data_IF_209336366202
#
_entry.id   IF_209336366202
#
_cell.length_a   1.000
_cell.length_b   1.000
_cell.length_c   1.000
_cell.angle_alpha   90.00
_cell.angle_beta   90.00
_cell.angle_gamma   90.00
#
_symmetry.space_group_name_H-M   'P 1'
#
loop_
_entity.id
_entity.type
_entity.pdbx_description
1 polymer ?
#
# COMPACT_ATOMS: atom_id res chain seq x y z
N UNK A 1 0.65 5.05 37.90
CA UNK A 1 0.05 3.52 37.00
C UNK A 1 -0.69 3.91 36.36
N UNK A 2 -1.90 4.64 36.49
CA UNK A 2 -3.22 4.78 35.63
C UNK A 2 -3.37 5.75 34.48
N UNK A 3 -2.09 6.23 33.96
CA UNK A 3 -2.12 7.35 33.13
C UNK A 3 -1.12 6.52 31.81
N UNK A 4 -0.76 5.46 32.04
CA UNK A 4 0.14 4.35 31.25
C UNK A 4 -0.93 3.70 30.55
N UNK A 5 -1.53 2.67 31.06
CA UNK A 5 -3.11 1.84 30.78
C UNK A 5 -4.19 2.41 30.09
N UNK A 6 -4.40 3.82 30.75
CA UNK A 6 -5.91 4.60 30.01
C UNK A 6 -5.21 5.05 28.80
N UNK A 7 -3.76 5.19 28.24
CA UNK A 7 -2.62 5.86 27.30
C UNK A 7 -3.04 4.92 26.12
N UNK A 8 -2.69 3.31 26.96
CA UNK A 8 -2.41 2.16 25.74
C UNK A 8 -3.87 1.77 25.91
N UNK A 9 -4.96 1.79 26.52
CA UNK A 9 -6.28 1.18 26.29
C UNK A 9 -6.90 1.92 24.98
N UNK A 10 -6.69 3.68 25.11
CA UNK A 10 -7.03 4.27 24.00
C UNK A 10 -6.05 4.02 22.57
N UNK A 11 -4.86 3.69 22.75
CA UNK A 11 -3.93 3.39 21.48
C UNK A 11 -4.45 1.64 20.66
N UNK A 12 -5.02 1.03 21.83
CA UNK A 12 -5.41 -0.11 21.02
C UNK A 12 -6.59 0.45 20.63
N UNK A 13 -7.88 0.93 21.04
CA UNK A 13 -8.71 1.44 20.39
C UNK A 13 -8.84 2.02 18.81
N UNK A 14 -7.78 3.30 19.01
CA UNK A 14 -7.57 3.51 17.93
C UNK A 14 -6.65 2.90 16.86
N UNK A 15 -6.01 1.58 16.97
CA UNK A 15 -5.18 0.98 16.24
C UNK A 15 -6.79 0.03 15.66
N UNK A 16 -7.68 -0.02 16.04
CA UNK A 16 -8.55 -0.92 15.86
C UNK A 16 -10.11 -0.25 14.65
N UNK A 17 -9.66 1.21 15.02
CA UNK A 17 -10.38 2.05 14.04
C UNK A 17 -9.83 1.80 13.04
N UNK A 18 -8.52 2.88 13.05
CA UNK A 18 -7.47 2.07 11.46
C UNK A 18 -7.71 0.97 10.75
N UNK A 19 -7.44 -0.70 11.36
CA UNK A 19 -7.69 -1.55 11.24
C UNK A 19 -9.12 -1.60 10.15
N UNK A 20 -9.95 -1.62 10.74
CA UNK A 20 -11.65 -1.42 10.39
C UNK A 20 -12.19 -0.55 9.37
N UNK A 21 -11.31 0.64 9.46
CA UNK A 21 -11.12 1.54 8.43
C UNK A 21 -10.66 1.58 7.07
N UNK A 22 -9.41 0.81 7.14
CA UNK A 22 -8.11 0.35 6.13
C UNK A 22 -9.45 -0.71 5.51
N UNK A 23 -9.77 -1.61 6.04
CA UNK A 23 -10.57 -2.75 5.27
C UNK A 23 -11.92 -2.64 4.64
N UNK A 24 -12.22 -1.71 5.06
CA UNK A 24 -13.87 -1.25 4.97
C UNK A 24 -13.63 -0.35 3.60
N UNK A 25 -12.44 0.97 3.53
CA UNK A 25 -12.03 1.83 2.07
C UNK A 25 -11.22 0.71 1.07
N UNK A 26 -10.78 -0.01 1.40
CA UNK A 26 -10.09 -1.24 0.39
C UNK A 26 -10.31 -2.05 0.04
N UNK A 27 -12.08 -2.42 0.43
CA UNK A 27 -13.02 -2.70 0.02
C UNK A 27 -14.05 -1.76 -1.22
N UNK A 28 -14.54 -1.26 -0.91
CA UNK A 28 -15.50 -0.28 -1.40
C UNK A 28 -14.95 0.95 -1.92
N UNK A 29 -13.72 1.25 -1.91
CA UNK A 29 -13.39 2.91 -2.42
C UNK A 29 -13.24 3.72 -1.06
N UNK A 30 -12.57 5.26 -1.12
CA UNK A 30 -12.62 6.40 -0.27
C UNK A 30 -13.51 6.87 -0.47
N UNK A 31 -14.47 7.59 -1.35
CA UNK A 31 -14.94 8.65 -2.01
C UNK A 31 -16.59 7.89 -1.86
N UNK A 32 -16.46 5.88 -2.07
CA UNK A 32 -17.94 5.73 -2.34
C UNK A 32 -18.50 5.26 -0.73
N UNK A 33 -17.72 5.34 0.35
CA UNK A 33 -17.93 5.29 1.64
C UNK A 33 -18.12 6.25 2.78
N UNK A 34 -19.14 6.22 3.68
CA UNK A 34 -19.44 7.42 4.53
C UNK A 34 -18.90 6.89 5.99
N UNK A 35 -18.36 7.49 6.70
CA UNK A 35 -17.69 7.51 7.77
C UNK A 35 -18.91 6.15 8.58
N UNK A 36 -19.97 6.87 8.48
CA UNK A 36 -21.10 6.09 9.41
C UNK A 36 -20.94 4.23 8.82
N UNK A 37 -20.63 4.16 7.51
CA UNK A 37 -20.66 2.73 7.03
C UNK A 37 -18.76 2.37 7.73
N UNK A 38 -18.37 3.06 7.89
CA UNK A 38 -16.65 2.40 8.68
C UNK A 38 -17.19 1.85 10.03
N UNK A 39 -18.15 2.73 10.75
CA UNK A 39 -18.54 2.50 11.87
C UNK A 39 -19.33 1.41 12.42
N UNK A 40 -20.32 1.01 11.17
CA UNK A 40 -21.09 -0.26 11.21
C UNK A 40 -20.29 -1.45 12.13
N UNK A 41 -21.05 -1.76 12.93
CA UNK A 41 -20.54 -3.32 13.80
C UNK A 41 -18.96 -2.53 14.61
N UNK A 42 -18.92 -1.49 14.97
CA UNK A 42 -17.62 -1.49 15.45
C UNK A 42 -17.95 -1.20 16.49
N UNK A 43 -19.19 -0.60 17.26
CA UNK A 43 -19.78 -0.15 18.28
C UNK A 43 -19.35 1.04 18.79
N UNK A 44 -18.61 1.97 17.80
CA UNK A 44 -17.82 3.11 18.20
C UNK A 44 -18.58 4.30 17.40
N UNK A 45 -18.80 5.96 18.51
CA UNK A 45 -19.66 6.55 18.05
C UNK A 45 -18.91 7.56 17.22
N UNK A 46 -19.48 8.61 15.90
CA UNK A 46 -19.15 9.28 15.37
C UNK A 46 -18.17 10.33 15.90
N UNK A 47 -18.77 10.92 17.13
CA UNK A 47 -18.06 11.27 18.09
C UNK A 47 -16.56 11.50 18.30
N UNK A 48 -16.62 9.84 18.55
CA UNK A 48 -15.27 9.45 19.20
C UNK A 48 -14.45 9.31 17.70
N UNK A 49 -14.97 8.84 16.93
CA UNK A 49 -14.06 8.83 15.32
C UNK A 49 -13.43 10.43 15.42
N UNK A 50 -13.91 11.40 15.77
CA UNK A 50 -13.75 12.43 15.29
C UNK A 50 -12.75 13.26 16.20
N UNK A 51 -12.91 12.68 17.09
CA UNK A 51 -11.93 12.84 18.53
C UNK A 51 -10.95 12.54 18.21
N UNK A 52 -10.65 11.40 17.61
CA UNK A 52 -9.20 11.27 17.65
C UNK A 52 -9.15 11.34 15.62
N UNK A 53 -9.40 11.29 14.87
CA UNK A 53 -8.59 11.66 13.64
C UNK A 53 -9.13 13.27 12.93
N UNK A 54 -10.42 14.05 13.44
CA UNK A 54 -10.73 14.94 12.96
C UNK A 54 -11.51 15.38 12.03
N UNK A 55 -11.56 14.37 11.35
CA UNK A 55 -12.00 14.03 9.56
C UNK A 55 -12.01 12.77 9.21
N UNK A 56 -12.83 13.03 7.81
CA UNK A 56 -12.45 11.33 7.11
C UNK A 56 -11.11 11.61 6.61
N UNK A 57 -10.53 12.49 6.09
CA UNK A 57 -9.36 12.74 5.45
C UNK A 57 -8.76 12.52 6.65
N UNK A 58 -8.70 12.61 7.61
CA UNK A 58 -7.81 12.25 8.76
C UNK A 58 -7.56 10.84 9.48
N UNK A 59 -8.35 10.33 8.92
CA UNK A 59 -9.00 8.82 8.95
C UNK A 59 -8.26 8.14 8.11
N UNK A 60 -8.59 8.39 6.56
CA UNK A 60 -7.98 8.18 5.63
C UNK A 60 -6.26 8.24 5.88
N UNK A 61 -5.57 9.21 5.95
CA UNK A 61 -3.84 9.37 6.57
C UNK A 61 -3.82 8.57 7.32
N UNK A 62 -4.83 8.29 8.34
CA UNK A 62 -4.29 7.21 9.28
C UNK A 62 -4.59 5.82 8.81
N UNK A 63 -4.82 5.37 7.95
CA UNK A 63 -5.15 4.12 7.15
C UNK A 63 -3.80 3.72 6.10
N UNK A 64 -3.51 5.10 5.54
CA UNK A 64 -2.40 5.29 4.86
C UNK A 64 -1.77 5.14 5.02
N UNK A 65 -1.14 5.47 6.32
CA UNK A 65 -0.10 5.37 7.52
C UNK A 65 0.32 3.60 8.39
N UNK A 66 -0.67 3.40 8.37
CA UNK A 66 -1.02 1.94 8.42
C UNK A 66 -0.39 1.04 7.67
N UNK A 67 -1.48 1.13 6.16
CA UNK A 67 -0.56 0.42 4.93
C UNK A 67 0.53 0.61 5.02
N UNK A 68 1.44 1.73 4.27
CA UNK A 68 2.77 1.90 4.32
C UNK A 68 3.48 1.12 5.01
N UNK A 69 3.65 1.57 6.49
CA UNK A 69 3.59 1.08 7.62
C UNK A 69 4.24 -0.67 7.47
N UNK A 70 3.32 -1.51 7.44
CA UNK A 70 2.97 -2.74 7.46
C UNK A 70 3.58 -3.07 6.00
N UNK A 71 3.12 -2.39 4.76
CA UNK A 71 3.38 -3.07 3.31
C UNK A 71 5.00 -2.77 3.11
N UNK A 72 6.21 -1.76 3.40
CA UNK A 72 7.29 -1.75 3.44
C UNK A 72 7.76 -2.45 3.82
N UNK A 73 7.75 -2.96 5.47
CA UNK A 73 9.07 -3.89 6.07
C UNK A 73 8.23 -5.37 5.12
N UNK A 74 6.73 -5.62 5.09
CA UNK A 74 6.80 -6.86 3.85
C UNK A 74 7.71 -6.90 2.56
N UNK A 75 7.78 -5.99 1.69
CA UNK A 75 8.34 -5.99 0.38
C UNK A 75 9.96 -5.50 0.38
N UNK A 76 10.41 -5.35 1.90
CA UNK A 76 11.47 -4.93 1.93
C UNK A 76 12.30 -6.19 2.28
N UNK A 77 11.60 -6.85 3.20
CA UNK A 77 11.87 -8.50 3.65
C UNK A 77 11.78 -9.10 2.80
N UNK A 78 10.62 -9.27 1.63
CA UNK A 78 10.60 -10.37 0.59
C UNK A 78 11.46 -10.30 -0.49
N UNK A 79 11.97 -8.76 -0.73
CA UNK A 79 12.98 -8.66 -1.96
C UNK A 79 14.51 -8.98 -1.28
N UNK A 80 14.80 -9.20 -0.04
CA UNK A 80 15.88 -9.43 0.59
C UNK A 80 16.21 -10.86 1.21
N UNK A 81 15.22 -11.42 0.89
CA UNK A 81 14.74 -13.06 1.22
C UNK A 81 15.86 -14.02 0.58
N UNK A 82 16.65 -14.15 -0.11
CA UNK A 82 17.77 -14.45 -0.30
C UNK A 82 18.57 -13.61 -0.40
N UNK A 83 19.71 -13.66 0.69
CA UNK A 83 20.50 -12.77 0.61
C UNK A 83 22.32 -13.03 -0.70
N UNK A 84 21.97 -14.23 -1.69
CA UNK A 84 22.96 -14.91 -2.58
C UNK A 84 22.41 -14.38 -4.15
N UNK A 85 21.33 -13.90 -3.84
CA UNK A 85 20.82 -13.22 -5.85
C UNK A 85 21.53 -11.98 -5.67
N UNK A 86 21.62 -11.77 -7.37
CA UNK A 86 22.19 -10.87 -7.48
C UNK A 86 21.18 -9.44 -7.40
N UNK A 87 21.85 -8.17 -7.44
CA UNK A 87 20.67 -6.94 -7.35
C UNK A 87 19.49 -7.54 -8.43
N UNK A 88 20.03 -7.21 -9.45
CA UNK A 88 18.71 -7.32 -10.62
C UNK A 88 18.20 -7.99 -10.19
N UNK A 89 18.08 -9.38 -10.09
CA UNK A 89 16.80 -10.31 -9.43
C UNK A 89 16.10 -10.23 -7.73
N UNK A 90 16.51 -9.51 -6.85
CA UNK A 90 16.65 -8.91 -5.81
C UNK A 90 15.21 -7.93 -5.50
N UNK A 91 15.20 -6.99 -7.38
CA UNK A 91 14.89 -5.75 -7.81
C UNK A 91 13.51 -6.66 -8.20
N UNK A 92 13.49 -7.72 -9.32
CA UNK A 92 11.96 -8.29 -9.51
C UNK A 92 11.52 -9.11 -8.93
N UNK A 93 12.25 -9.31 -7.28
CA UNK A 93 11.22 -10.20 -6.66
C UNK A 93 9.77 -9.25 -6.22
N UNK A 94 9.72 -7.84 -6.50
CA UNK A 94 8.61 -6.87 -6.35
C UNK A 94 7.68 -7.71 -7.03
N UNK A 95 7.48 -8.67 -8.01
CA UNK A 95 6.66 -8.85 -8.84
C UNK A 95 6.49 -10.22 -8.15
N UNK A 96 6.83 -11.44 -7.33
CA UNK A 96 6.40 -12.25 -7.00
C UNK A 96 5.83 -11.85 -5.70
N UNK A 97 6.31 -10.81 -5.05
CA UNK A 97 5.75 -10.55 -3.72
C UNK A 97 3.93 -10.23 -4.23
N UNK A 98 3.79 -9.39 -5.35
CA UNK A 98 2.75 -9.08 -5.89
C UNK A 98 2.13 -10.49 -6.46
N UNK A 99 2.56 -11.19 -7.11
CA UNK A 99 2.33 -12.62 -7.13
C UNK A 99 1.64 -13.31 -6.11
N UNK A 100 1.73 -13.47 -5.12
CA UNK A 100 1.97 -14.09 -3.73
C UNK A 100 0.46 -13.37 -3.45
N UNK A 101 0.31 -12.19 -2.99
CA UNK A 101 -0.44 -10.93 -2.91
C UNK A 101 -1.74 -11.61 -3.49
N UNK A 102 -1.31 -11.66 -4.97
CA UNK A 102 -2.56 -11.97 -5.25
C UNK A 102 -3.32 -13.48 -5.26
N UNK A 103 -2.46 -14.31 -5.06
CA UNK A 103 -2.68 -15.84 -5.01
C UNK A 103 -3.36 -16.11 -3.23
N UNK A 104 -3.00 -15.10 -2.16
CA UNK A 104 -3.18 -15.31 -1.06
C UNK A 104 -4.54 -14.60 -0.79
N UNK A 105 -5.47 -13.96 -1.60
CA UNK A 105 -7.12 -13.44 -1.57
C UNK A 105 -6.85 -11.96 -1.10
N UNK A 106 -8.21 -11.95 -0.88
CA UNK A 106 -8.43 -10.21 -0.66
C UNK A 106 -7.89 -9.41 -1.25
N UNK A 107 -7.27 -9.49 -2.36
CA UNK A 107 -6.50 -8.52 -3.19
C UNK A 107 -7.62 -7.42 -3.79
N UNK A 108 -7.10 -6.22 -3.42
CA UNK A 108 -7.75 -5.28 -4.15
C UNK A 108 -7.07 -3.71 -5.33
N UNK A 109 -5.89 -4.52 -5.70
CA UNK A 109 -5.00 -3.46 -6.11
C UNK A 109 -3.84 -2.36 -4.80
N UNK A 110 -3.05 -1.72 -5.42
CA UNK A 110 -2.81 -0.98 -3.78
C UNK A 110 -3.42 -0.44 -3.14
N UNK A 111 -3.89 0.05 -2.24
CA UNK A 111 -4.36 0.87 -1.22
C UNK A 111 -3.58 2.13 -1.20
N UNK A 112 -2.75 2.38 -1.38
CA UNK A 112 -2.44 3.86 -1.68
C UNK A 112 -2.39 4.57 -3.08
N UNK A 113 -2.28 3.56 -4.04
CA UNK A 113 -2.56 3.77 -5.68
C UNK A 113 -4.03 4.42 -5.72
N UNK A 114 -5.06 3.55 -5.28
CA UNK A 114 -6.79 3.99 -5.31
C UNK A 114 -6.81 5.23 -4.38
N UNK A 115 -6.05 5.05 -3.26
CA UNK A 115 -6.24 6.79 -2.65
C UNK A 115 -5.41 7.98 -3.48
N UNK A 116 -4.48 7.90 -4.23
CA UNK A 116 -4.01 8.51 -4.98
C UNK A 116 -4.88 9.00 -5.85
N UNK A 117 -5.62 8.15 -6.52
CA UNK A 117 -6.50 8.24 -7.76
C UNK A 117 -7.64 8.89 -7.62
N UNK A 118 -7.91 8.44 -6.34
CA UNK A 118 -9.37 9.06 -5.75
C UNK A 118 -9.36 10.45 -5.34
N UNK A 119 -8.11 11.22 -4.45
CA UNK A 119 -7.75 12.26 -4.07
C UNK A 119 -6.94 13.08 -4.82
N UNK A 120 -6.45 12.74 -5.75
CA UNK A 120 -5.58 13.75 -6.78
C UNK A 120 -6.30 14.97 -7.38
N UNK A 121 -5.47 16.09 -6.50
CA UNK A 121 -6.37 17.74 -6.50
C UNK A 121 -7.12 18.25 -5.72
N UNK A 122 -7.42 17.23 -4.86
CA UNK A 122 -8.40 17.39 -3.87
C UNK A 122 -7.86 17.44 -2.65
N UNK A 123 -7.04 16.66 -2.46
CA UNK A 123 -6.52 16.34 -0.66
C UNK A 123 -5.05 16.71 -0.83
N UNK A 124 -4.06 17.34 -0.75
CA UNK A 124 -3.06 17.62 -0.51
C UNK A 124 -2.25 16.44 0.00
N UNK A 125 -2.65 16.93 1.16
CA UNK A 125 -1.82 15.70 2.73
C UNK A 125 -1.94 14.23 1.96
N UNK A 126 -2.92 13.94 1.42
CA UNK A 126 -3.10 12.23 1.29
C UNK A 126 -2.36 12.32 0.12
N UNK A 127 -2.38 13.01 -0.82
CA UNK A 127 -1.75 13.24 -1.79
C UNK A 127 -0.20 13.02 -1.85
N UNK A 128 0.19 13.82 -0.81
CA UNK A 128 2.22 13.52 -0.18
C UNK A 128 2.22 12.54 0.21
N UNK A 129 1.11 12.12 1.26
CA UNK A 129 1.16 10.59 1.83
C UNK A 129 1.63 9.57 0.71
N UNK A 130 0.45 9.35 -0.11
CA UNK A 130 1.13 8.80 -1.29
C UNK A 130 2.23 8.96 -2.10
N UNK A 131 2.65 10.13 -2.23
CA UNK A 131 3.94 10.06 -3.08
C UNK A 131 5.01 9.37 -2.26
N UNK A 132 5.13 9.66 -0.79
CA UNK A 132 6.05 9.09 0.08
C UNK A 132 5.94 7.36 0.38
N UNK A 133 5.13 7.41 -0.47
CA UNK A 133 5.14 5.60 0.12
C UNK A 133 5.82 5.34 -1.49
N UNK A 134 5.34 6.16 -2.78
CA UNK A 134 5.86 5.73 -4.04
C UNK A 134 7.43 5.75 -3.94
N UNK A 135 7.59 6.82 -3.80
CA UNK A 135 9.11 7.10 -3.46
C UNK A 135 9.95 5.90 -2.59
N UNK A 136 9.19 5.50 -1.53
CA UNK A 136 9.61 4.31 -1.08
C UNK A 136 9.79 3.27 -1.95
N UNK A 137 9.05 3.14 -2.09
CA UNK A 137 9.10 2.15 -3.30
C UNK A 137 9.90 2.04 -4.68
N UNK A 138 10.41 2.99 -5.14
CA UNK A 138 11.13 3.27 -5.97
C UNK A 138 13.07 3.55 -5.50
N UNK A 139 12.59 4.04 -3.91
CA UNK A 139 14.31 3.88 -3.47
C UNK A 139 14.71 2.60 -3.46
N UNK A 140 13.88 1.25 -3.43
CA UNK A 140 14.00 0.21 -2.85
C UNK A 140 14.61 -0.31 -4.27
N UNK A 141 14.04 -0.03 -5.26
CA UNK A 141 14.73 -0.34 -6.65
C UNK A 141 15.85 0.43 -7.34
N UNK A 142 16.04 1.71 -6.81
CA UNK A 142 17.37 2.60 -6.86
C UNK A 142 18.49 1.44 -6.35
N UNK A 143 18.27 0.91 -4.79
CA UNK A 143 19.42 0.34 -4.18
C UNK A 143 19.81 -0.80 -4.97
N UNK A 144 19.25 -1.30 -5.78
CA UNK A 144 19.29 -2.39 -7.02
C UNK A 144 19.14 -2.77 -8.35
N UNK A 145 19.27 -1.29 -8.65
CA UNK A 145 19.08 -1.06 -10.50
C UNK A 145 20.01 -0.12 -10.44
N UNK A 146 20.88 -0.30 -11.86
CA UNK A 146 22.20 1.07 -12.24
C UNK A 146 21.50 1.80 -12.58
N UNK A 147 20.29 2.62 -13.29
CA UNK A 147 20.04 3.99 -13.68
C UNK A 147 18.25 4.16 -12.95
N UNK A 148 18.11 5.28 -13.12
CA UNK A 148 16.70 6.20 -12.81
C UNK A 148 15.74 5.61 -13.46
N UNK A 149 16.19 5.83 -15.33
CA UNK A 149 15.43 5.74 -16.33
C UNK A 149 15.10 3.82 -15.89
N UNK A 150 15.79 2.89 -15.93
CA UNK A 150 15.09 1.68 -16.06
C UNK A 150 14.69 1.62 -14.34
N UNK A 151 15.24 2.40 -13.78
CA UNK A 151 14.04 2.20 -12.11
C UNK A 151 12.51 2.85 -12.31
N UNK A 152 12.04 3.66 -13.24
CA UNK A 152 10.81 4.37 -13.85
C UNK A 152 10.29 3.04 -14.48
N UNK A 153 11.31 2.72 -15.61
CA UNK A 153 10.48 1.91 -16.60
C UNK A 153 9.83 0.46 -15.22
N UNK A 154 10.68 -0.22 -14.29
CA UNK A 154 10.97 -0.88 -13.75
C UNK A 154 9.04 -0.55 -12.84
N UNK A 155 9.32 0.41 -12.15
CA UNK A 155 7.96 1.34 -11.54
C UNK A 155 6.52 1.36 -12.42
N UNK A 156 6.66 1.48 -13.82
CA UNK A 156 5.42 1.35 -14.52
C UNK A 156 5.24 0.08 -14.99
N UNK A 157 5.74 -1.14 -15.18
CA UNK A 157 5.28 -2.36 -15.34
C UNK A 157 4.96 -2.78 -13.95
N UNK A 158 5.08 -2.55 -13.11
CA UNK A 158 4.72 -2.69 -11.53
C UNK A 158 3.58 -2.42 -11.14
N UNK A 159 3.32 -1.29 -11.71
CA UNK A 159 2.17 -0.40 -11.30
C UNK A 159 1.12 -0.95 -12.48
N UNK A 160 1.63 -1.26 -13.41
CA UNK A 160 0.96 -1.25 -14.67
C UNK A 160 0.25 -3.22 -14.39
N UNK A 161 1.18 -3.76 -13.83
CA UNK A 161 0.42 -5.21 -13.49
C UNK A 161 0.06 -5.73 -12.10
N UNK A 162 0.17 -4.40 -11.14
CA UNK A 162 -0.88 -3.93 -10.17
C UNK A 162 -2.21 -4.01 -10.61
N UNK A 163 -2.67 -3.13 -11.66
CA UNK A 163 -3.90 -2.30 -12.22
C UNK A 163 -4.72 -3.87 -12.89
N UNK A 164 -3.81 -4.61 -13.71
CA UNK A 164 -4.10 -5.23 -14.21
C UNK A 164 -4.91 -6.56 -13.89
N UNK A 165 -3.94 -6.90 -12.73
CA UNK A 165 -4.21 -8.19 -11.88
C UNK A 165 -5.07 -7.75 -11.06
N UNK A 166 -5.67 -6.48 -10.75
CA UNK A 166 -6.84 -6.49 -9.78
C UNK A 166 -7.89 -6.37 -10.61
N UNK A 167 -8.11 -5.96 -11.54
CA UNK A 167 -9.11 -5.91 -12.56
C UNK A 167 -9.29 -7.77 -12.97
N UNK A 168 -8.21 -8.08 -13.96
CA UNK A 168 -8.40 -9.52 -14.54
C UNK A 168 -8.39 -10.78 -13.30
N UNK A 169 -8.23 -10.11 -12.01
CA UNK A 169 -7.54 -11.55 -10.72
C UNK A 169 -6.81 -12.84 -11.64
N UNK A 170 -5.80 -12.49 -12.55
CA UNK A 170 -4.89 -13.07 -13.39
C UNK A 170 -3.45 -13.04 -12.98
N UNK A 171 -2.52 -13.57 -12.45
CA UNK A 171 -1.32 -13.36 -11.86
C UNK A 171 -0.15 -13.87 -13.58
N UNK A 172 -0.74 -13.98 -14.38
CA UNK A 172 -0.46 -14.61 -15.93
C UNK A 172 0.45 -12.72 -16.85
N UNK A 173 -0.36 -11.58 -15.89
CA UNK A 173 0.12 -10.27 -16.19
C UNK A 173 1.29 -9.75 -15.34
N UNK A 174 1.05 -10.26 -13.79
CA UNK A 174 2.24 -10.07 -13.41
C UNK A 174 3.97 -10.87 -13.76
N UNK A 175 3.70 -12.20 -14.31
CA UNK A 175 4.45 -12.84 -14.83
C UNK A 175 5.24 -12.41 -16.36
N UNK A 176 4.00 -11.67 -16.99
CA UNK A 176 4.46 -10.71 -18.28
C UNK A 176 5.41 -9.65 -17.93
N UNK A 177 4.74 -8.85 -17.14
CA UNK A 177 5.64 -7.93 -16.52
C UNK A 177 7.28 -8.09 -16.53
N UNK A 178 7.18 -9.34 -15.23
CA UNK A 178 8.61 -9.80 -14.73
C UNK A 178 9.30 -9.95 -16.07
N UNK A 179 8.45 -10.47 -16.41
CA UNK A 179 9.58 -11.25 -17.77
C UNK A 179 9.89 -10.02 -18.67
N UNK A 180 9.07 -9.32 -18.64
CA UNK A 180 9.47 -7.49 -19.46
C UNK A 180 10.57 -6.78 -19.01
N UNK A 181 10.52 -6.82 -17.28
CA UNK A 181 11.28 -6.16 -16.82
C UNK A 181 12.75 -7.17 -16.72
N UNK A 182 12.87 -7.88 -16.83
CA UNK A 182 13.96 -9.08 -16.67
C UNK A 182 14.40 -8.49 -18.38
N UNK A 183 14.25 -8.53 -19.43
CA UNK A 183 14.48 -7.99 -20.85
C UNK A 183 15.47 -6.57 -20.95
N UNK A 184 14.67 -5.64 -19.83
CA UNK A 184 15.32 -4.22 -19.95
C UNK A 184 16.19 -4.40 -19.25
N UNK A 185 16.28 -4.88 -17.94
CA UNK A 185 17.26 -5.10 -17.10
C UNK A 185 18.92 -5.83 -18.23
N UNK A 186 18.55 -6.45 -18.82
CA UNK A 186 19.70 -7.47 -19.34
C UNK A 186 19.77 -6.36 -20.99
N UNK A 187 19.36 -4.97 -21.08
CA UNK A 187 19.66 -4.29 -21.85
C UNK A 187 20.28 -2.76 -21.49
N UNK A 188 20.56 -3.03 -20.11
CA UNK A 188 20.54 -1.80 -19.15
C UNK A 188 21.94 -1.62 -19.55
#
# INVERSE_FOLDING_TARGET
MENKLETSAKSLKREEMVKFAFETFYKNGFHATGVDTVMEGTGISKRTLYKHFGSKEGLILATIDYYRTHMRELIYSYINTDPKENAVEKALRIFDFLTDRVEGGHYNGCFVMNAKTEYINKAKDIEESCDNYTAGIQQLLEANLPNNDLVTQIMMLFEGAIVRSKVTRNIKTIRLAKDAARILCENS
#
